data_IF_207341831107
#
_entry.id   IF_207341831107
#
_cell.length_a   1.000
_cell.length_b   1.000
_cell.length_c   1.000
_cell.angle_alpha   90.00
_cell.angle_beta   90.00
_cell.angle_gamma   90.00
#
_symmetry.space_group_name_H-M   'P 1'
#
loop_
_entity.id
_entity.type
_entity.pdbx_description
1 polymer ?
#
# COMPACT_ATOMS: atom_id res chain seq x y z
N UNK A 1 23.36 43.74 18.45
CA UNK A 1 22.40 42.88 17.03
C UNK A 1 23.46 41.66 16.87
N UNK A 2 23.04 40.57 17.30
CA UNK A 2 23.46 39.19 16.70
C UNK A 2 23.76 38.66 15.77
N UNK A 3 24.28 38.10 14.82
CA UNK A 3 23.99 37.47 13.65
C UNK A 3 22.76 36.33 13.82
N UNK A 4 22.00 36.06 12.67
CA UNK A 4 20.95 35.05 12.20
C UNK A 4 21.80 33.84 12.13
N UNK A 5 22.36 32.81 13.09
CA UNK A 5 22.84 31.54 12.58
C UNK A 5 21.59 30.87 11.45
N UNK A 6 22.32 30.60 9.89
CA UNK A 6 21.29 30.15 9.21
C UNK A 6 21.93 28.70 9.57
N UNK A 7 21.24 28.12 9.79
CA UNK A 7 21.16 26.99 10.37
C UNK A 7 21.38 25.75 9.00
N UNK A 8 22.72 25.38 8.64
CA UNK A 8 23.27 24.26 8.06
C UNK A 8 22.31 23.19 7.81
N UNK A 9 21.89 23.17 6.58
CA UNK A 9 21.19 21.86 6.58
C UNK A 9 22.03 20.72 6.67
N UNK A 10 21.88 19.96 7.79
CA UNK A 10 21.74 18.58 8.23
C UNK A 10 21.03 17.39 7.46
N UNK A 11 21.69 17.24 6.23
CA UNK A 11 21.53 16.02 5.69
C UNK A 11 20.98 14.99 6.64
N UNK A 12 19.79 14.76 7.52
CA UNK A 12 18.90 13.52 7.99
C UNK A 12 19.02 12.55 7.41
N UNK A 13 19.98 12.11 7.74
CA UNK A 13 20.29 10.07 7.79
C UNK A 13 18.74 9.67 8.12
N UNK A 14 18.14 9.77 6.50
CA UNK A 14 16.94 8.76 6.94
C UNK A 14 16.89 7.32 7.65
N UNK A 15 16.41 7.88 8.94
CA UNK A 15 16.66 6.21 9.46
C UNK A 15 14.74 5.73 9.22
N UNK A 16 14.57 4.74 8.06
CA UNK A 16 13.31 4.26 7.83
C UNK A 16 12.71 3.57 8.63
N UNK A 17 13.24 3.28 9.52
CA UNK A 17 12.66 2.71 10.67
C UNK A 17 11.95 3.83 12.24
N UNK A 18 12.45 5.03 11.72
CA UNK A 18 12.36 6.27 12.90
C UNK A 18 10.50 6.22 12.34
N UNK A 19 9.83 6.18 11.04
CA UNK A 19 8.71 6.54 10.53
C UNK A 19 7.72 5.62 10.11
N UNK A 20 7.66 4.65 11.04
CA UNK A 20 6.77 3.40 10.99
C UNK A 20 5.58 3.76 11.54
N UNK A 21 4.08 4.01 10.35
CA UNK A 21 3.29 4.04 11.36
C UNK A 21 2.38 2.47 12.49
N UNK A 22 1.77 2.16 13.49
CA UNK A 22 1.03 1.36 14.47
C UNK A 22 0.09 0.33 13.26
N UNK A 23 1.30 -0.09 12.19
CA UNK A 23 0.56 -1.17 11.41
C UNK A 23 0.28 -2.68 11.92
N UNK A 24 -0.78 -2.98 11.74
CA UNK A 24 -0.50 -4.27 12.13
C UNK A 24 0.38 -5.28 11.82
N UNK A 25 0.86 -6.22 12.95
CA UNK A 25 1.59 -7.20 12.85
C UNK A 25 1.47 -7.98 11.61
N UNK A 26 0.86 -8.36 10.54
CA UNK A 26 0.10 -8.96 9.75
C UNK A 26 1.02 -7.91 8.21
N UNK A 27 0.77 -6.82 8.57
CA UNK A 27 1.44 -6.12 7.68
C UNK A 27 2.65 -5.41 7.56
N UNK A 28 3.63 -5.94 9.06
CA UNK A 28 5.25 -5.72 8.84
C UNK A 28 5.55 -7.12 8.56
N UNK A 29 4.36 -8.52 8.26
CA UNK A 29 5.39 -9.77 7.90
C UNK A 29 5.23 -10.06 6.59
N UNK A 30 4.42 -8.87 5.77
CA UNK A 30 4.15 -8.53 4.12
C UNK A 30 5.18 -7.58 3.99
N UNK A 31 5.83 -6.27 4.46
CA UNK A 31 6.66 -5.65 4.14
C UNK A 31 8.14 -6.14 4.42
N UNK A 32 8.67 -6.71 5.31
CA UNK A 32 9.70 -6.93 5.26
C UNK A 32 10.07 -8.12 4.11
N UNK A 33 9.66 -9.14 3.85
CA UNK A 33 9.97 -10.23 2.33
C UNK A 33 9.81 -9.17 1.20
N UNK A 34 9.07 -7.80 1.35
CA UNK A 34 8.90 -6.89 0.06
C UNK A 34 10.28 -6.38 -0.23
N UNK A 35 10.76 -5.92 1.04
CA UNK A 35 11.59 -5.16 1.33
C UNK A 35 13.32 -6.01 0.94
N UNK A 36 12.99 -7.20 1.22
CA UNK A 36 14.43 -8.11 1.02
C UNK A 36 14.49 -8.56 -0.54
N UNK A 37 13.46 -8.81 -1.31
CA UNK A 37 12.96 -9.47 -2.45
C UNK A 37 12.82 -8.29 -3.34
N UNK A 38 12.88 -6.91 -3.42
CA UNK A 38 12.80 -6.19 -4.54
C UNK A 38 13.77 -6.44 -5.24
N UNK A 39 13.72 -5.61 -6.32
CA UNK A 39 14.80 -4.91 -7.37
C UNK A 39 15.32 -3.85 -6.81
N UNK A 40 16.63 -3.58 -7.18
CA UNK A 40 16.76 -2.28 -7.56
C UNK A 40 15.89 -0.99 -7.28
N UNK A 41 15.52 -0.33 -7.02
CA UNK A 41 14.83 1.09 -6.91
C UNK A 41 13.52 0.67 -6.05
N UNK A 42 13.13 -0.45 -5.68
CA UNK A 42 11.87 -0.51 -5.11
C UNK A 42 11.07 -1.59 -5.91
N UNK A 43 10.98 -2.05 -6.58
CA UNK A 43 10.27 -2.96 -7.30
C UNK A 43 9.92 -4.08 -6.68
N UNK A 44 8.99 -4.63 -6.72
CA UNK A 44 8.46 -6.49 -6.39
C UNK A 44 7.07 -6.75 -7.16
N UNK A 45 7.71 -7.81 -7.95
CA UNK A 45 7.00 -8.48 -8.80
C UNK A 45 6.47 -9.59 -8.06
N UNK A 46 4.83 -9.69 -7.27
CA UNK A 46 4.65 -11.26 -6.93
C UNK A 46 3.40 -11.00 -6.55
N UNK A 47 2.31 -11.97 -6.76
CA UNK A 47 0.63 -12.13 -6.54
C UNK A 47 0.52 -12.15 -4.92
N UNK A 48 -0.65 -11.80 -4.42
CA UNK A 48 -0.81 -12.39 -3.38
C UNK A 48 -1.04 -13.58 -3.16
N UNK A 49 -1.46 -14.62 -3.90
CA UNK A 49 -0.68 -15.71 -4.12
C UNK A 49 0.52 -16.32 -4.08
N UNK A 50 1.25 -15.46 -4.32
CA UNK A 50 3.06 -15.60 -4.23
C UNK A 50 2.92 -15.13 -2.73
N UNK A 51 3.15 -13.86 -2.37
CA UNK A 51 3.65 -13.92 -1.51
C UNK A 51 2.40 -14.86 -0.55
N UNK A 52 1.61 -15.40 -0.38
CA UNK A 52 0.63 -16.35 0.54
C UNK A 52 1.39 -17.49 0.50
N UNK A 53 2.08 -18.26 -0.30
CA UNK A 53 2.46 -19.10 -0.69
C UNK A 53 4.36 -19.23 0.18
N UNK A 54 4.77 -18.05 -0.12
CA UNK A 54 6.21 -17.75 0.17
C UNK A 54 6.24 -17.39 1.72
N UNK A 55 5.11 -17.07 2.61
CA UNK A 55 4.96 -16.68 3.92
C UNK A 55 3.57 -17.71 4.80
N UNK A 56 3.95 -18.79 3.95
CA UNK A 56 2.73 -20.25 4.55
C UNK A 56 1.55 -19.20 5.27
N UNK A 57 1.20 -18.08 4.78
CA UNK A 57 -0.26 -17.43 4.97
C UNK A 57 -1.11 -17.79 3.84
N UNK A 58 -2.21 -17.29 4.55
CA UNK A 58 -3.87 -17.33 3.62
C UNK A 58 -3.69 -16.17 3.45
N UNK A 59 -4.38 -16.45 1.62
CA UNK A 59 -4.56 -14.94 0.77
C UNK A 59 -5.20 -14.08 1.14
N UNK A 60 -6.41 -14.71 1.82
CA UNK A 60 -7.08 -13.84 2.52
C UNK A 60 -6.45 -12.72 3.72
N UNK A 61 -5.07 -13.06 4.41
CA UNK A 61 -4.79 -12.47 5.41
C UNK A 61 -3.32 -11.62 4.37
N UNK A 62 -3.00 -11.70 3.18
CA UNK A 62 -2.22 -10.94 2.36
C UNK A 62 -2.84 -10.07 1.61
N UNK A 63 -4.63 -10.14 1.52
CA UNK A 63 -5.04 -9.34 1.02
C UNK A 63 -6.00 -8.14 1.87
N UNK A 64 -5.90 -8.74 3.35
CA UNK A 64 -5.91 -7.67 4.51
C UNK A 64 -5.10 -6.63 4.76
N UNK A 65 -3.71 -7.18 4.57
CA UNK A 65 -2.66 -6.56 4.81
C UNK A 65 -1.72 -5.54 4.31
N UNK A 66 -2.41 -5.64 2.56
CA UNK A 66 -1.95 -5.13 1.46
C UNK A 66 -2.63 -3.53 1.81
N UNK A 67 -3.77 -2.94 2.06
CA UNK A 67 -4.55 -1.97 2.10
C UNK A 67 -3.59 -0.95 3.39
N UNK A 68 -3.01 -1.57 4.12
CA UNK A 68 -2.43 -0.93 5.60
C UNK A 68 -1.11 -0.21 4.84
N UNK A 69 -0.40 -1.23 4.34
CA UNK A 69 0.82 -0.65 3.26
C UNK A 69 0.99 0.16 2.47
N UNK A 70 -0.59 0.72 1.54
CA UNK A 70 -0.63 1.45 0.70
C UNK A 70 -1.23 2.58 1.73
N UNK A 71 -2.08 2.89 2.16
CA UNK A 71 -2.45 3.75 3.36
C UNK A 71 -1.29 4.61 3.91
N UNK A 72 0.15 3.59 4.49
CA UNK A 72 0.79 3.85 4.85
C UNK A 72 1.64 4.62 4.12
N UNK A 73 1.97 4.66 2.57
CA UNK A 73 2.49 5.17 1.65
C UNK A 73 3.43 4.41 1.49
N UNK A 74 4.31 3.19 1.83
CA UNK A 74 4.84 2.59 1.93
C UNK A 74 4.97 1.70 0.67
N UNK A 75 4.14 1.44 -0.25
CA UNK A 75 3.69 0.07 -1.42
C UNK A 75 2.83 1.21 -2.11
N UNK A 76 2.55 0.87 -3.51
CA UNK A 76 1.86 1.60 -4.19
C UNK A 76 1.72 0.56 -5.04
N UNK A 77 0.36 0.10 -5.40
CA UNK A 77 -0.03 -0.86 -6.49
C UNK A 77 0.43 -0.24 -7.82
N UNK A 78 1.07 -0.74 -8.88
CA UNK A 78 1.47 -0.42 -10.05
C UNK A 78 0.15 -0.93 -10.91
N UNK A 79 -0.01 -2.31 -10.73
CA UNK A 79 -0.84 -3.20 -11.36
C UNK A 79 -0.96 -4.73 -10.48
N UNK A 80 -1.87 -5.18 -10.86
CA UNK A 80 -1.97 -7.04 -10.62
C UNK A 80 -0.48 -7.52 -10.31
N UNK A 81 0.17 -8.21 -9.00
CA UNK A 81 1.90 -8.71 -9.15
C UNK A 81 2.59 -7.63 -9.33
N UNK A 82 2.25 -6.61 -9.48
CA UNK A 82 3.28 -5.45 -9.28
C UNK A 82 3.14 -4.34 -8.49
N UNK A 83 4.30 -4.37 -7.59
CA UNK A 83 4.33 -3.07 -6.87
C UNK A 83 5.39 -2.38 -6.82
N UNK A 84 5.30 -0.92 -5.82
CA UNK A 84 6.37 0.05 -5.82
C UNK A 84 7.01 -0.12 -4.20
N UNK A 85 7.82 -0.21 -4.02
CA UNK A 85 8.30 0.40 -2.68
C UNK A 85 8.63 1.77 -2.46
N UNK A 86 7.90 2.57 -1.34
CA UNK A 86 8.12 4.10 -1.30
C UNK A 86 9.92 4.36 -0.85
N UNK A 87 10.61 5.16 -2.29
CA UNK A 87 11.96 5.61 -2.43
C UNK A 87 12.86 5.64 -1.22
N UNK A 88 11.87 6.01 -0.04
CA UNK A 88 12.95 6.02 1.33
C UNK A 88 13.04 4.79 2.23
N UNK A 89 12.88 3.66 1.98
CA UNK A 89 12.89 2.57 2.41
C UNK A 89 13.07 1.35 1.15
N UNK A 90 13.28 1.73 -0.37
CA UNK A 90 13.61 1.06 -1.02
C UNK A 90 14.96 0.73 -1.23
N UNK A 91 16.10 -0.41 -2.04
CA UNK A 91 16.98 -0.52 -1.55
C UNK A 91 17.73 0.02 -3.12
N UNK A 92 19.01 0.84 -3.35
CA UNK A 92 19.09 1.18 -4.58
C UNK A 92 20.87 0.87 -4.98
N UNK A 93 21.00 0.37 -5.80
CA UNK A 93 22.78 -0.10 -6.24
C UNK A 93 23.23 1.35 -6.04
N UNK A 94 22.57 2.82 -6.48
CA UNK A 94 23.70 3.98 -6.37
C UNK A 94 23.14 4.68 -5.64
N UNK A 95 23.20 5.39 -4.22
CA UNK A 95 23.01 6.30 -3.58
C UNK A 95 22.43 7.27 -4.00
N UNK A 96 23.09 8.13 -4.92
CA UNK A 96 22.33 9.27 -5.80
C UNK A 96 20.95 9.06 -6.76
N UNK A 97 20.96 7.68 -6.96
CA UNK A 97 19.48 6.96 -7.75
C UNK A 97 18.70 7.53 -6.27
N UNK A 98 18.66 6.87 -5.25
CA UNK A 98 17.94 6.98 -4.17
C UNK A 98 17.89 8.18 -3.53
N UNK A 99 18.76 9.60 -4.01
CA UNK A 99 18.53 11.03 -3.63
C UNK A 99 17.52 11.02 -4.74
N UNK A 100 17.90 11.42 -6.09
CA UNK A 100 16.81 11.44 -7.13
C UNK A 100 15.74 10.69 -7.14
N UNK A 101 15.28 9.78 -6.32
CA UNK A 101 13.77 9.25 -6.23
C UNK A 101 13.33 9.73 -5.07
N UNK A 102 13.76 10.30 -4.31
CA UNK A 102 13.64 10.97 -2.60
C UNK A 102 13.26 12.11 -2.98
N UNK A 103 13.88 13.38 -3.95
CA UNK A 103 13.62 14.47 -4.10
C UNK A 103 12.40 14.53 -5.03
N UNK A 104 12.03 13.65 -6.20
CA UNK A 104 11.50 13.47 -6.90
C UNK A 104 9.27 12.87 -6.19
N UNK A 105 10.20 12.45 -5.12
CA UNK A 105 8.22 11.89 -3.91
C UNK A 105 7.88 13.42 -3.91
N UNK A 106 6.53 13.15 -3.82
CA UNK A 106 6.07 14.85 -3.59
C UNK A 106 5.92 14.93 -1.96
N UNK A 107 6.17 16.24 -1.35
CA UNK A 107 6.08 16.20 -0.20
C UNK A 107 5.37 15.47 0.84
N UNK A 108 4.17 15.98 0.47
CA UNK A 108 3.18 15.01 1.00
C UNK A 108 2.77 13.56 0.73
N UNK A 109 3.89 13.19 0.26
CA UNK A 109 3.79 11.55 0.40
C UNK A 109 5.37 11.51 1.03
N UNK A 110 6.26 12.14 1.27
CA UNK A 110 7.38 11.60 2.11
C UNK A 110 7.10 11.32 3.45
N UNK A 111 7.58 10.12 3.67
CA UNK A 111 7.71 9.74 5.44
C UNK A 111 8.22 10.25 6.40
N UNK A 112 8.98 11.33 5.95
CA UNK A 112 9.57 12.17 7.39
C UNK A 112 9.06 13.39 7.61
N UNK A 113 7.49 13.32 7.10
CA UNK A 113 6.94 14.59 7.25
C UNK A 113 5.88 14.08 8.92
N UNK A 114 5.42 15.46 9.93
CA UNK A 114 5.24 15.15 10.96
C UNK A 114 3.75 14.48 11.08
N UNK A 115 2.56 14.37 9.89
CA UNK A 115 1.47 14.33 9.90
C UNK A 115 1.28 12.73 9.74
N UNK A 116 1.86 12.24 9.39
CA UNK A 116 2.09 10.52 8.59
C UNK A 116 1.11 9.27 9.52
N UNK A 117 1.23 9.85 10.94
CA UNK A 117 -0.43 8.71 11.61
C UNK A 117 -1.07 8.70 11.53
N UNK A 118 -1.78 10.86 11.23
CA UNK A 118 -3.50 10.82 10.69
C UNK A 118 -3.28 10.91 9.63
N UNK A 119 -2.73 10.82 8.83
CA UNK A 119 -2.74 10.39 7.27
C UNK A 119 -3.09 9.27 7.05
N UNK A 120 -2.34 8.31 7.89
CA UNK A 120 -2.51 6.84 7.49
C UNK A 120 -3.80 6.24 7.85
N UNK A 121 -4.55 6.41 9.35
CA UNK A 121 -5.57 6.65 9.53
C UNK A 121 -6.80 7.01 8.81
N UNK A 122 -6.70 8.75 8.15
CA UNK A 122 -7.58 8.76 7.10
C UNK A 122 -7.72 7.86 5.86
N UNK A 123 -6.21 7.58 5.25
CA UNK A 123 -6.54 6.91 4.37
C UNK A 123 -6.71 5.72 4.34
N UNK A 124 -6.32 4.66 5.40
CA UNK A 124 -7.03 3.72 5.62
C UNK A 124 -8.38 3.57 5.90
N UNK A 125 -9.61 4.83 6.52
CA UNK A 125 -10.46 4.80 6.95
C UNK A 125 -11.23 5.21 5.00
N UNK A 126 -11.00 5.97 4.69
CA UNK A 126 -11.43 5.81 2.84
C UNK A 126 -11.73 4.56 2.19
N UNK A 127 -10.20 4.10 2.25
CA UNK A 127 -10.57 2.58 1.79
C UNK A 127 -11.47 1.76 2.22
N UNK A 128 -11.81 2.00 3.68
CA UNK A 128 -13.03 1.05 4.58
C UNK A 128 -14.21 1.81 3.43
N UNK A 129 -14.74 2.61 3.70
CA UNK A 129 -15.38 3.73 3.20
C UNK A 129 -15.50 3.04 1.61
N UNK A 130 -14.67 3.32 1.24
CA UNK A 130 -15.28 2.74 -0.73
C UNK A 130 -15.11 1.14 -0.86
N UNK A 131 -14.98 0.28 0.45
CA UNK A 131 -14.78 -0.76 0.36
C UNK A 131 -16.15 -1.25 0.60
N UNK A 132 -16.97 -0.15 1.74
CA UNK A 132 -17.90 -1.01 2.11
C UNK A 132 -19.55 -0.37 1.28
N UNK A 133 -19.13 1.12 0.68
CA UNK A 133 -19.91 1.24 -0.51
C UNK A 133 -19.83 0.69 -1.94
N UNK A 134 -19.09 0.36 -2.19
CA UNK A 134 -18.77 -1.03 -3.41
C UNK A 134 -19.65 -2.27 -2.72
N UNK A 135 -19.23 -3.23 -1.38
CA UNK A 135 -20.65 -3.95 -1.47
C UNK A 135 -21.52 -3.80 -1.14
N UNK A 136 -21.97 -2.86 -0.52
CA UNK A 136 -23.31 -2.15 -0.43
C UNK A 136 -24.07 -2.17 -1.88
N UNK A 137 -23.59 -1.64 -3.04
CA UNK A 137 -23.77 -1.92 -4.31
C UNK A 137 -23.58 -3.35 -5.12
N UNK A 138 -22.42 -3.99 -5.43
CA UNK A 138 -23.28 -5.33 -5.41
C UNK A 138 -24.32 -6.25 -4.36
N UNK A 139 -24.43 -6.08 -3.16
CA UNK A 139 -25.81 -6.45 -2.54
C UNK A 139 -26.61 -6.47 -3.34
N UNK A 140 -26.76 -4.33 -3.60
CA UNK A 140 -28.62 -4.18 -4.14
C UNK A 140 -28.37 -4.41 -5.67
N UNK A 141 -27.26 -4.92 -6.63
CA UNK A 141 -27.35 -4.83 -7.60
C UNK A 141 -27.45 -6.73 -8.09
N UNK A 142 -27.24 -7.25 -6.66
CA UNK A 142 -27.75 -8.62 -7.28
C UNK A 142 -29.38 -8.95 -6.39
N UNK A 143 -29.96 -8.24 -6.38
CA UNK A 143 -31.49 -8.37 -5.97
C UNK A 143 -32.32 -8.06 -7.23
N UNK A 144 -31.98 -8.74 -8.54
CA UNK A 144 -32.75 -8.70 -9.67
C UNK A 144 -33.46 -10.51 -9.29
N UNK A 145 -35.33 -10.55 -9.31
CA UNK A 145 -35.69 -11.16 -8.82
C UNK A 145 -35.29 -12.40 -10.61
N UNK A 146 -35.29 -13.73 -10.28
CA UNK A 146 -35.68 -14.34 -11.25
C UNK A 146 -36.96 -15.02 -11.52
N UNK A 147 -37.58 -14.01 -12.43
CA UNK A 147 -38.80 -14.16 -12.88
C UNK A 147 -38.84 -14.20 -14.01
N UNK A 148 -38.80 -15.43 -15.23
CA UNK A 148 -39.66 -15.75 -16.39
C UNK A 148 -39.86 -17.68 -15.97
N UNK A 149 -40.75 -17.60 -16.05
CA UNK A 149 -41.79 -18.71 -16.37
C UNK A 149 -41.33 -20.05 -17.11
N UNK A 150 -41.56 -21.11 -16.78
CA UNK A 150 -41.68 -22.44 -17.17
C UNK A 150 -42.75 -22.02 -18.26
N UNK A 151 -42.26 -22.18 -19.29
CA UNK A 151 -43.18 -22.73 -20.48
C UNK A 151 -43.64 -24.44 -20.63
N UNK A 152 -44.27 -24.70 -20.27
CA UNK A 152 -44.90 -26.26 -20.79
C UNK A 152 -45.06 -26.02 -22.22
N UNK A 153 -44.45 -27.23 -22.81
CA UNK A 153 -44.61 -27.01 -24.17
C UNK A 153 -45.96 -28.02 -24.40
N UNK A 154 -47.19 -28.01 -25.01
CA UNK A 154 -47.98 -28.69 -25.41
C UNK A 154 -47.85 -30.09 -26.21
N UNK A 155 -47.91 -30.98 -26.51
CA UNK A 155 -47.93 -32.62 -27.14
C UNK A 155 -48.90 -32.29 -28.53
N UNK A 156 -47.96 -32.21 -29.57
CA UNK A 156 -48.65 -32.85 -30.68
C UNK A 156 -47.95 -34.09 -31.21
#
# INVERSE_FOLDING_TARGET
MPPTVRGIPRARTFNGLAYVPRLPPTAYTLLLPMMTEQEPGGLVAATHEEFAAGLAMERGMISRAMPHLVAARLVTVIRRGRFQLHPMIAAFNDPRDQQRAIKATPDDMRLDLGDFEDEYERRFQLHLDEKARKAEARAKGNVTPINRRSHLKPVG
#
